data_IF_752742283180
#
_entry.id   IF_752742283180
#
_cell.length_a   1.000
_cell.length_b   1.000
_cell.length_c   1.000
_cell.angle_alpha   90.00
_cell.angle_beta   90.00
_cell.angle_gamma   90.00
#
_symmetry.space_group_name_H-M   'P 1'
#
loop_
_entity.id
_entity.type
_entity.pdbx_description
1 polymer ?
#
# COMPACT_ATOMS: atom_id res chain seq x y z
N UNK A 1 6.40 6.24 -6.16
CA UNK A 1 5.84 5.92 -4.91
C UNK A 1 6.28 4.85 -4.26
N UNK A 2 6.30 5.16 -2.80
CA UNK A 2 6.96 4.07 -1.69
C UNK A 2 5.10 3.72 -1.28
N UNK A 3 5.65 2.66 -0.91
CA UNK A 3 4.63 2.04 0.28
C UNK A 3 5.02 1.11 0.95
N UNK A 4 4.37 1.65 2.36
CA UNK A 4 5.27 0.53 3.31
C UNK A 4 4.20 -0.13 4.38
N UNK A 5 4.54 -1.14 4.43
CA UNK A 5 3.12 -1.29 5.96
C UNK A 5 4.02 -1.24 7.25
N UNK A 6 2.86 -1.12 7.55
CA UNK A 6 3.48 -0.35 9.42
C UNK A 6 3.32 -1.19 10.42
N UNK A 7 1.85 -1.88 9.90
CA UNK A 7 1.71 -2.90 11.29
C UNK A 7 0.36 -4.00 9.77
N UNK A 8 0.78 -5.10 10.47
CA UNK A 8 -0.50 -6.35 9.97
C UNK A 8 -0.53 -7.45 10.25
N UNK A 9 -1.55 -8.71 10.06
CA UNK A 9 -1.06 -10.14 9.82
C UNK A 9 0.23 -10.53 9.02
N UNK A 10 1.41 -10.95 9.18
CA UNK A 10 2.50 -10.83 8.29
C UNK A 10 1.99 -12.36 7.17
N UNK A 11 0.49 -12.57 7.18
CA UNK A 11 0.29 -13.52 6.30
C UNK A 11 0.00 -13.10 4.95
N UNK A 12 0.69 -13.26 3.74
CA UNK A 12 0.53 -12.62 2.45
C UNK A 12 1.67 -12.23 1.59
N UNK A 13 2.94 -12.61 2.88
CA UNK A 13 4.23 -11.97 1.44
C UNK A 13 4.49 -11.14 1.88
N UNK A 14 3.85 -9.94 2.68
CA UNK A 14 4.27 -8.78 2.36
C UNK A 14 4.52 -8.26 4.63
N UNK A 15 5.46 -8.37 4.94
CA UNK A 15 5.92 -8.78 6.62
C UNK A 15 5.42 -7.12 6.99
N UNK A 16 6.02 -6.88 7.98
CA UNK A 16 5.84 -5.33 8.59
C UNK A 16 7.15 -4.49 8.63
N UNK A 17 7.29 -3.87 8.39
CA UNK A 17 8.66 -2.88 7.67
C UNK A 17 9.22 -2.72 6.26
N UNK A 18 8.01 -4.00 5.49
CA UNK A 18 8.57 -4.11 3.62
C UNK A 18 7.98 -3.17 3.09
N UNK A 19 8.92 -2.18 2.31
CA UNK A 19 8.52 -1.11 1.42
C UNK A 19 8.35 -1.99 -0.03
N UNK A 20 7.86 -1.10 -0.85
CA UNK A 20 7.73 -1.34 -2.07
C UNK A 20 7.69 -0.44 -2.91
N UNK A 21 8.04 -0.13 -3.89
CA UNK A 21 8.59 1.05 -4.51
C UNK A 21 7.99 0.75 -6.08
N UNK A 22 7.17 1.85 -7.06
CA UNK A 22 6.67 1.57 -7.50
C UNK A 22 5.40 2.90 -8.29
N UNK A 23 4.76 2.67 -9.19
CA UNK A 23 3.75 3.42 -9.99
C UNK A 23 2.47 3.33 -9.21
N UNK A 24 1.53 4.21 -8.50
CA UNK A 24 0.29 3.77 -8.31
C UNK A 24 -0.66 4.16 -9.40
N UNK A 25 -2.18 4.06 -9.61
CA UNK A 25 -2.65 4.26 -11.07
C UNK A 25 -3.66 5.52 -10.17
N UNK A 26 -4.33 5.22 -9.42
CA UNK A 26 -5.00 5.70 -8.40
C UNK A 26 -4.96 5.97 -6.83
N UNK A 27 -4.84 6.90 -6.08
CA UNK A 27 -4.75 7.23 -4.94
C UNK A 27 -5.79 6.18 -3.26
N UNK A 28 -5.41 5.84 -2.51
CA UNK A 28 -6.25 5.23 -1.76
C UNK A 28 -7.54 5.75 -1.52
N UNK A 29 -8.81 4.57 -1.97
CA UNK A 29 -10.17 5.35 -1.72
C UNK A 29 -10.69 3.96 -0.40
N UNK A 30 -11.50 4.47 0.12
CA UNK A 30 -12.08 3.61 0.87
C UNK A 30 -13.25 2.98 0.29
N UNK A 31 -13.23 1.55 0.36
CA UNK A 31 -14.23 0.90 -0.54
C UNK A 31 -13.46 -0.02 -1.82
N UNK A 32 -12.28 0.61 -2.23
CA UNK A 32 -11.79 -0.20 -3.45
C UNK A 32 -10.06 -0.54 -2.57
N UNK A 33 -9.32 -1.76 -3.62
CA UNK A 33 -8.42 -1.81 -2.89
C UNK A 33 -7.42 -0.63 -3.91
N UNK A 34 -6.08 -0.63 -3.05
CA UNK A 34 -5.26 -0.05 -3.77
C UNK A 34 -3.97 -1.13 -4.54
N UNK A 35 -3.17 -0.19 -5.48
CA UNK A 35 -3.10 -1.41 -6.62
C UNK A 35 -1.58 -0.57 -7.06
N UNK A 36 -0.54 -1.25 -6.82
CA UNK A 36 0.85 -0.81 -6.71
C UNK A 36 1.40 -1.43 -8.05
N UNK A 37 2.05 -0.89 -9.16
CA UNK A 37 2.72 -1.72 -10.42
C UNK A 37 4.20 -1.42 -9.93
N UNK A 38 4.87 -2.60 -9.34
CA UNK A 38 6.21 -2.21 -9.56
C UNK A 38 6.96 -2.05 -11.01
N UNK A 39 8.32 -2.05 -10.74
CA UNK A 39 9.34 -2.02 -12.09
C UNK A 39 9.33 -3.45 -12.75
N UNK A 40 9.62 -4.08 -11.72
CA UNK A 40 9.90 -5.64 -12.12
C UNK A 40 8.53 -6.19 -13.02
N UNK A 41 7.53 -5.35 -12.80
CA UNK A 41 6.42 -5.91 -14.36
C UNK A 41 5.26 -6.65 -12.90
N UNK A 42 5.55 -6.44 -11.40
CA UNK A 42 4.94 -7.17 -10.45
C UNK A 42 3.97 -6.18 -10.23
N UNK A 43 2.40 -6.72 -10.16
CA UNK A 43 1.35 -5.67 -9.33
C UNK A 43 0.85 -5.90 -7.98
N UNK A 44 1.12 -5.65 -6.99
CA UNK A 44 0.57 -5.67 -5.84
C UNK A 44 -0.45 -5.04 -5.85
N UNK A 45 -1.44 -5.47 -5.09
CA UNK A 45 -3.09 -5.16 -4.72
C UNK A 45 -3.20 -5.40 -3.11
N UNK A 46 -4.01 -4.52 -2.19
CA UNK A 46 -3.89 -4.78 -0.97
C UNK A 46 -5.41 -5.35 -1.36
N UNK A 47 -5.35 -5.58 0.23
CA UNK A 47 -7.59 -5.78 0.64
C UNK A 47 -8.03 -4.56 0.74
N UNK A 48 -9.36 -4.62 0.65
CA UNK A 48 -10.01 -3.51 0.66
C UNK A 48 -9.72 -2.54 1.47
N UNK A 49 -9.41 -0.95 0.95
CA UNK A 49 -9.17 -0.10 2.30
C UNK A 49 -10.35 0.57 2.77
N UNK A 50 -10.57 0.58 4.19
CA UNK A 50 -11.12 0.50 5.36
C UNK A 50 -11.02 2.43 5.66
N UNK A 51 -10.06 2.64 5.70
CA UNK A 51 -9.79 3.95 6.37
C UNK A 51 -8.47 5.04 5.44
N UNK A 52 -8.87 6.13 5.04
CA UNK A 52 -7.84 7.08 4.52
C UNK A 52 -7.38 7.83 5.37
N UNK A 53 -6.32 8.90 5.74
CA UNK A 53 -5.89 9.49 6.75
C UNK A 53 -4.67 10.43 6.76
N UNK A 54 -4.43 11.27 5.39
CA UNK A 54 -3.63 11.87 5.14
C UNK A 54 -2.46 10.76 4.74
N UNK A 55 -1.30 10.20 4.54
CA UNK A 55 -0.29 9.40 3.65
C UNK A 55 -0.26 8.02 4.55
N UNK A 56 -1.77 7.74 5.15
CA UNK A 56 -1.90 6.56 5.48
C UNK A 56 -3.30 5.99 5.60
N UNK A 57 -3.03 4.83 5.11
CA UNK A 57 -4.38 4.01 4.76
C UNK A 57 -4.28 2.60 5.25
N UNK A 58 -6.09 2.42 6.03
CA UNK A 58 -5.68 1.13 6.69
C UNK A 58 -6.55 0.12 6.07
N UNK A 59 -6.67 -0.87 6.05
CA UNK A 59 -7.57 -2.36 5.48
C UNK A 59 -7.64 -3.00 6.49
N UNK A 60 -8.81 -4.08 6.20
CA UNK A 60 -9.21 -5.05 7.13
C UNK A 60 -8.21 -5.86 8.06
N UNK A 61 -6.82 -5.54 7.84
CA UNK A 61 -5.62 -6.95 8.65
C UNK A 61 -4.48 -5.61 8.58
N UNK A 62 -4.30 -4.78 7.99
CA UNK A 62 -3.00 -3.57 7.60
C UNK A 62 -2.88 -2.39 7.44
N UNK A 63 -2.25 -1.75 7.84
CA UNK A 63 -2.02 -0.54 8.01
C UNK A 63 -1.01 -0.02 7.06
N UNK A 64 -0.79 0.71 6.31
CA UNK A 64 -0.10 1.56 4.89
C UNK A 64 0.45 2.56 4.97
N UNK A 65 1.95 3.36 4.97
CA UNK A 65 2.13 4.76 4.73
C UNK A 65 2.57 4.73 3.42
N UNK A 66 1.88 5.57 2.68
CA UNK A 66 2.55 6.30 1.22
C UNK A 66 3.45 7.38 2.00
N UNK A 67 4.47 7.39 0.55
CA UNK A 67 6.00 8.10 0.46
C UNK A 67 5.54 8.93 -0.81
N UNK A 68 5.28 9.92 -1.64
CA UNK A 68 5.54 10.63 -2.91
C UNK A 68 7.16 10.60 -2.81
N UNK A 69 7.53 10.01 -3.86
CA UNK A 69 8.96 10.18 -4.30
C UNK A 69 9.10 11.55 -4.88
N UNK A 70 9.28 13.19 -4.25
CA UNK A 70 9.60 14.26 -4.68
C UNK A 70 10.66 14.42 -5.87
N UNK A 71 10.98 14.81 -6.65
CA UNK A 71 12.04 14.74 -8.13
C UNK A 71 12.73 16.01 -8.06
#
# INVERSE_FOLDING_TARGET
MIIRKVKGSGEGGFPDGTERIGWEREPPRVGARYIVYEDNGKVYRTSVVRKVAGDLFETAHSTYVLKVLEE
#
